data_IF_168789227618
#
_entry.id   IF_168789227618
#
_cell.length_a   1.000
_cell.length_b   1.000
_cell.length_c   1.000
_cell.angle_alpha   90.00
_cell.angle_beta   90.00
_cell.angle_gamma   90.00
#
_symmetry.space_group_name_H-M   'P 1'
#
loop_
_entity.id
_entity.type
_entity.pdbx_description
1 polymer ?
#
# COMPACT_ATOMS: atom_id res chain seq x y z
N UNK A 1 12.24 -6.56 4.07
CA UNK A 1 12.71 -6.33 2.88
C UNK A 1 11.55 -5.44 2.33
N UNK A 2 10.77 -5.78 2.19
CA UNK A 2 9.30 -4.88 1.20
C UNK A 2 9.66 -3.31 2.28
N UNK A 3 9.90 -2.50 3.78
CA UNK A 3 9.81 -1.71 4.15
C UNK A 3 11.38 -0.95 3.69
N UNK A 4 11.68 -1.52 3.36
CA UNK A 4 13.26 -0.77 2.67
C UNK A 4 13.03 -0.69 1.10
N UNK A 5 12.53 -1.28 0.55
CA UNK A 5 11.90 -1.30 -1.08
C UNK A 5 11.15 -0.26 -1.24
N UNK A 6 10.37 0.90 0.45
CA UNK A 6 9.25 1.80 -0.09
C UNK A 6 10.20 3.04 0.42
N UNK A 7 11.18 2.79 1.17
CA UNK A 7 12.22 3.78 1.81
C UNK A 7 13.17 4.28 0.67
N UNK A 8 13.45 3.04 -0.69
CA UNK A 8 14.79 3.51 -1.34
C UNK A 8 13.61 4.10 -2.37
N UNK A 9 12.26 3.83 -2.85
CA UNK A 9 11.32 4.30 -3.60
C UNK A 9 10.93 5.80 -3.28
N UNK A 10 11.10 6.03 -2.16
CA UNK A 10 10.85 7.55 -1.71
C UNK A 10 11.63 8.00 -1.53
N UNK A 11 13.42 7.91 -1.54
CA UNK A 11 14.14 8.53 -1.74
C UNK A 11 14.58 8.82 -3.29
N UNK A 12 14.31 8.04 -4.02
CA UNK A 12 14.63 8.10 -5.63
C UNK A 12 13.37 9.22 -5.91
N UNK A 13 12.35 9.13 -5.64
CA UNK A 13 11.37 9.99 -5.76
C UNK A 13 11.15 11.30 -5.32
N UNK A 14 12.34 11.70 -4.17
CA UNK A 14 12.38 12.87 -3.44
C UNK A 14 10.96 12.74 -2.92
N UNK A 15 10.36 11.73 -2.06
CA UNK A 15 9.39 11.62 -1.20
C UNK A 15 9.48 12.05 0.31
N UNK A 16 9.21 13.08 1.11
CA UNK A 16 9.37 12.42 2.13
C UNK A 16 8.45 12.20 3.01
N UNK A 17 8.57 11.47 4.13
CA UNK A 17 7.53 10.60 4.81
C UNK A 17 5.99 11.52 5.64
N UNK A 18 5.00 11.53 5.27
CA UNK A 18 3.85 11.93 5.21
C UNK A 18 3.81 11.94 7.25
N UNK A 19 3.29 13.06 8.01
CA UNK A 19 2.70 12.98 9.48
C UNK A 19 1.33 11.84 9.22
N UNK A 20 1.15 10.80 10.12
CA UNK A 20 0.46 9.92 9.99
C UNK A 20 -1.15 10.26 10.58
N UNK A 21 -1.65 10.21 9.16
CA UNK A 21 -3.28 11.06 9.69
C UNK A 21 -4.16 10.33 10.00
N UNK A 22 -3.70 8.84 10.09
CA UNK A 22 -4.82 8.23 11.18
C UNK A 22 -3.93 7.13 11.25
N UNK A 23 -4.50 6.18 12.70
CA UNK A 23 -3.96 5.14 12.65
C UNK A 23 -5.31 3.81 11.67
N UNK A 24 -4.12 3.07 10.32
CA UNK A 24 -4.56 2.12 10.01
C UNK A 24 -4.83 1.03 9.98
N UNK A 25 -4.88 0.69 11.23
CA UNK A 25 -5.12 -0.58 11.82
C UNK A 25 -5.57 -0.33 13.50
N UNK A 26 -6.59 0.21 13.59
CA UNK A 26 -7.10 0.45 14.56
C UNK A 26 -7.32 -1.04 15.41
N UNK A 27 -7.30 -0.96 17.25
CA UNK A 27 -7.32 -2.57 17.73
C UNK A 27 -8.84 -2.95 17.45
N UNK A 28 -10.09 -2.73 17.25
CA UNK A 28 -11.39 -3.06 16.21
C UNK A 28 -10.83 -4.18 15.09
N UNK A 29 -10.30 -3.32 14.27
CA UNK A 29 -9.77 -4.35 13.17
C UNK A 29 -8.75 -5.24 13.41
N UNK A 30 -7.90 -4.92 14.46
CA UNK A 30 -7.03 -5.67 14.90
C UNK A 30 -7.61 -6.98 15.12
N UNK A 31 -8.55 -7.24 15.77
CA UNK A 31 -8.88 -8.53 16.35
C UNK A 31 -9.62 -8.93 15.21
N UNK A 32 -10.23 -8.12 14.09
CA UNK A 32 -11.35 -8.73 12.87
C UNK A 32 -9.98 -9.58 12.23
N UNK A 33 -8.89 -8.74 11.60
CA UNK A 33 -7.98 -9.49 11.28
C UNK A 33 -7.24 -10.77 11.81
N UNK A 34 -6.91 -10.78 13.05
CA UNK A 34 -7.02 -12.16 13.50
C UNK A 34 -7.78 -13.05 13.62
N UNK A 35 -9.30 -13.08 13.53
CA UNK A 35 -10.04 -13.34 13.35
C UNK A 35 -10.36 -14.13 11.53
N UNK A 36 -9.75 -13.49 10.93
CA UNK A 36 -9.75 -13.71 10.02
C UNK A 36 -8.44 -15.25 9.26
N UNK A 37 -7.27 -14.30 10.25
CA UNK A 37 -6.17 -15.08 9.72
C UNK A 37 -6.42 -16.86 9.89
N UNK A 38 -7.37 -15.94 11.35
CA UNK A 38 -7.87 -17.88 12.15
C UNK A 38 -8.58 -18.71 11.88
N UNK A 39 -9.45 -18.45 10.79
CA UNK A 39 -10.08 -19.00 9.52
C UNK A 39 -9.37 -19.83 8.79
N UNK A 40 -7.75 -19.18 8.38
CA UNK A 40 -7.08 -19.86 7.26
C UNK A 40 -6.15 -20.47 8.07
N UNK A 41 -6.27 -20.89 8.94
CA UNK A 41 -5.11 -21.78 9.82
C UNK A 41 -4.28 -20.53 10.67
N UNK A 42 -3.50 -19.46 10.13
CA UNK A 42 -2.94 -19.09 10.88
C UNK A 42 -3.31 -17.93 11.99
N UNK A 43 -2.31 -17.92 12.95
CA UNK A 43 -2.11 -17.95 14.74
C UNK A 43 -1.43 -16.61 14.94
N UNK A 44 -1.93 -15.33 15.10
CA UNK A 44 -0.78 -14.51 15.56
C UNK A 44 -0.97 -14.42 16.88
N UNK A 45 0.37 -14.55 17.12
CA UNK A 45 0.86 -14.09 18.65
C UNK A 45 0.20 -12.95 19.22
N UNK A 46 -0.39 -12.98 20.34
CA UNK A 46 -0.63 -11.63 20.71
C UNK A 46 -0.71 -11.18 22.15
N UNK A 47 0.14 -11.65 22.66
CA UNK A 47 0.88 -11.39 23.48
C UNK A 47 1.39 -9.97 23.58
N UNK A 48 1.36 -9.19 24.92
CA UNK A 48 2.02 -7.24 24.68
C UNK A 48 3.15 -7.49 23.93
N UNK A 49 3.99 -8.18 24.01
CA UNK A 49 5.30 -8.12 23.47
C UNK A 49 5.49 -8.10 21.55
N UNK A 50 4.13 -8.99 21.00
CA UNK A 50 3.86 -9.35 19.85
C UNK A 50 3.52 -7.87 19.31
N UNK A 51 2.35 -7.98 19.99
CA UNK A 51 1.67 -6.39 19.74
C UNK A 51 2.30 -4.85 19.59
N UNK A 52 3.25 -5.12 20.32
CA UNK A 52 3.84 -3.97 20.49
C UNK A 52 5.33 -3.76 19.22
N UNK A 53 5.73 -5.12 19.05
CA UNK A 53 6.50 -5.83 18.17
C UNK A 53 5.51 -5.14 16.44
N UNK A 54 4.56 -5.12 16.29
CA UNK A 54 3.75 -4.81 15.62
C UNK A 54 3.95 -3.67 15.07
N UNK A 55 3.28 -2.48 15.96
CA UNK A 55 3.16 -1.13 15.85
C UNK A 55 4.52 -0.42 16.08
N UNK A 56 5.50 -1.15 16.43
CA UNK A 56 6.53 -0.68 16.31
C UNK A 56 7.68 -0.90 14.88
N UNK A 57 7.15 -1.71 14.11
CA UNK A 57 7.18 -1.61 12.67
C UNK A 57 6.42 -1.49 11.76
N UNK A 58 5.38 -0.94 11.98
CA UNK A 58 4.18 -0.19 11.58
C UNK A 58 4.40 1.35 11.60
N UNK A 59 4.93 1.68 12.29
CA UNK A 59 5.96 2.70 12.79
C UNK A 59 6.64 3.13 11.80
N UNK A 60 7.13 2.73 11.72
CA UNK A 60 9.06 2.09 10.99
C UNK A 60 8.87 2.74 9.30
N UNK A 61 7.45 2.11 8.31
CA UNK A 61 7.53 2.14 7.02
C UNK A 61 6.28 3.27 6.82
N UNK A 62 5.04 2.59 8.13
CA UNK A 62 4.02 3.41 7.14
C UNK A 62 3.68 5.24 6.45
N UNK A 63 4.52 5.97 7.35
CA UNK A 63 4.96 7.19 6.81
C UNK A 63 5.23 7.17 5.46
N UNK A 64 6.21 5.92 4.82
CA UNK A 64 6.80 6.34 3.75
C UNK A 64 5.53 6.07 2.54
N UNK A 65 4.75 4.47 3.30
CA UNK A 65 3.84 4.53 2.34
C UNK A 65 2.57 4.88 1.91
N UNK A 66 2.38 5.90 2.85
CA UNK A 66 1.35 6.97 2.40
C UNK A 66 1.74 7.81 1.91
N UNK A 67 2.85 8.29 2.15
CA UNK A 67 3.22 9.35 0.84
C UNK A 67 3.24 8.86 -0.65
N UNK A 68 3.86 7.86 -0.81
CA UNK A 68 3.74 6.79 -1.72
C UNK A 68 2.95 6.64 -2.67
N UNK A 69 1.56 6.28 -1.83
CA UNK A 69 -0.09 6.26 -2.17
C UNK A 69 -0.52 7.18 -2.58
N UNK A 70 -0.22 8.59 -2.13
CA UNK A 70 -0.42 9.75 -2.27
C UNK A 70 0.04 10.19 -3.82
N UNK A 71 1.54 9.73 -4.24
CA UNK A 71 2.30 10.05 -5.15
C UNK A 71 1.62 9.45 -6.09
N UNK A 72 1.44 8.17 -6.00
CA UNK A 72 1.13 7.39 -7.01
C UNK A 72 -0.62 7.54 -7.62
N UNK A 73 -1.02 8.26 -6.87
CA UNK A 73 -3.04 8.33 -6.52
C UNK A 73 -3.44 7.22 -6.61
N UNK A 74 -2.52 5.95 -5.89
CA UNK A 74 -3.07 4.28 -5.86
C UNK A 74 -3.47 4.16 -4.10
N UNK A 75 -4.68 4.62 -3.95
CA UNK A 75 -4.96 4.39 -2.34
C UNK A 75 -4.34 2.80 -2.01
N UNK A 76 -3.68 2.78 -0.73
CA UNK A 76 -3.51 1.69 0.21
C UNK A 76 -5.03 0.97 0.59
N UNK A 77 -4.44 -0.30 -0.12
CA UNK A 77 -5.73 -1.20 0.95
C UNK A 77 -5.97 -1.29 2.16
N UNK A 78 -7.55 -1.69 2.53
CA UNK A 78 -7.62 -1.76 3.69
C UNK A 78 -7.41 -3.18 4.31
N UNK A 79 -6.69 -3.14 6.04
CA UNK A 79 -6.64 -4.55 6.31
C UNK A 79 -7.25 -5.28 6.39
N UNK A 80 -8.46 -4.95 6.51
CA UNK A 80 -9.37 -5.88 6.69
C UNK A 80 -10.78 -5.54 5.01
N UNK A 81 -10.66 -6.72 4.61
CA UNK A 81 -11.05 -6.50 3.09
C UNK A 81 -12.76 -6.07 3.55
N UNK A 82 -13.56 -4.97 2.90
CA UNK A 82 -14.94 -5.05 3.04
C UNK A 82 -15.46 -6.02 2.53
N UNK A 83 -16.54 -6.15 3.45
CA UNK A 83 -17.57 -7.26 3.70
C UNK A 83 -18.38 -7.01 1.62
N UNK A 84 -17.95 -7.65 0.93
CA UNK A 84 -18.68 -7.47 -0.64
C UNK A 84 -19.44 -8.66 -0.34
N UNK A 85 -20.92 -8.45 -0.60
CA UNK A 85 -21.96 -8.84 -1.65
C UNK A 85 -21.38 -8.81 -3.20
N UNK A 86 -21.59 -10.06 -3.47
CA UNK A 86 -20.91 -10.94 -4.58
C UNK A 86 -20.44 -9.45 -5.87
N UNK A 87 -19.38 -9.76 -6.76
CA UNK A 87 -19.06 -9.35 -8.01
C UNK A 87 -18.31 -7.99 -8.34
N UNK A 88 -17.15 -8.01 -8.96
CA UNK A 88 -16.41 -7.01 -9.07
C UNK A 88 -15.45 -6.20 -7.76
N UNK A 89 -14.49 -5.26 -8.36
CA UNK A 89 -13.29 -5.37 -9.28
C UNK A 89 -11.71 -4.58 -8.33
N UNK A 90 -10.49 -4.95 -8.58
CA UNK A 90 -9.48 -4.53 -9.52
C UNK A 90 -8.19 -5.59 -9.75
N UNK A 91 -8.01 -6.66 -9.29
CA UNK A 91 -7.54 -7.38 -8.95
C UNK A 91 -7.08 -8.46 -10.67
N UNK A 92 -8.30 -8.35 -11.44
CA UNK A 92 -7.88 -9.53 -12.25
C UNK A 92 -7.26 -8.84 -13.90
N UNK A 93 -7.07 -7.54 -14.05
CA UNK A 93 -7.01 -7.16 -15.46
C UNK A 93 -5.45 -6.44 -15.45
N UNK A 94 -4.96 -5.66 -14.50
CA UNK A 94 -3.63 -5.33 -14.74
C UNK A 94 -2.53 -5.86 -14.25
N UNK A 95 -2.24 -7.23 -13.77
CA UNK A 95 -1.40 -8.10 -13.74
C UNK A 95 -1.42 -8.86 -14.66
N UNK A 96 -2.36 -9.65 -15.49
CA UNK A 96 -2.18 -10.70 -16.35
C UNK A 96 -1.84 -10.52 -17.65
N UNK A 97 -1.75 -9.10 -18.29
CA UNK A 97 -0.98 -8.52 -19.65
C UNK A 97 0.06 -8.04 -19.73
N UNK A 98 1.39 -8.39 -19.45
CA UNK A 98 2.54 -7.13 -19.34
C UNK A 98 2.37 -5.96 -20.85
N UNK A 99 1.17 -5.55 -20.51
CA UNK A 99 1.44 -4.75 -21.33
C UNK A 99 0.69 -3.60 -20.83
N UNK A 100 2.11 -2.41 -20.07
CA UNK A 100 2.20 -1.18 -19.44
C UNK A 100 1.50 -0.65 -20.69
N UNK A 101 0.02 0.18 -20.37
CA UNK A 101 -0.36 1.13 -21.41
C UNK A 101 1.41 1.75 -21.84
N UNK A 102 1.84 1.96 -23.36
CA UNK A 102 2.45 2.30 -24.13
C UNK A 102 1.95 3.63 -24.20
N UNK A 103 2.12 5.21 -23.20
CA UNK A 103 2.09 6.52 -23.60
C UNK A 103 2.88 6.60 -24.86
N UNK A 104 1.83 6.34 -26.22
CA UNK A 104 2.60 7.27 -27.39
C UNK A 104 2.76 8.42 -27.26
N UNK A 105 3.15 9.05 -26.66
CA UNK A 105 4.14 10.63 -26.92
C UNK A 105 4.81 10.33 -28.05
N UNK A 106 4.19 10.85 -29.22
CA UNK A 106 4.69 10.97 -30.03
C UNK A 106 5.30 12.47 -29.75
N UNK A 107 6.05 13.15 -28.83
CA UNK A 107 6.91 14.49 -29.15
C UNK A 107 6.76 14.75 -30.56
N UNK A 108 5.77 15.52 -30.99
CA UNK A 108 5.67 16.55 -31.61
C UNK A 108 6.83 17.85 -31.58
N UNK A 109 7.85 17.66 -32.18
CA UNK A 109 8.89 19.29 -32.28
C UNK A 109 8.28 19.82 -32.58
N UNK A 110 7.81 20.86 -32.06
CA UNK A 110 7.67 22.17 -32.31
C UNK A 110 8.62 22.57 -33.27
N UNK A 111 8.78 23.39 -34.59
CA UNK A 111 9.25 23.82 -35.22
C UNK A 111 9.97 24.71 -34.43
N UNK A 112 11.25 25.17 -34.39
CA UNK A 112 11.85 26.86 -33.59
C UNK A 112 11.31 27.53 -35.03
N UNK A 113 10.85 28.78 -35.61
CA UNK A 113 10.66 29.51 -36.10
C UNK A 113 11.50 30.58 -35.94
N UNK A 114 12.83 31.51 -35.89
CA UNK A 114 13.47 32.26 -36.09
C UNK A 114 12.97 33.68 -36.40
#
# INVERSE_FOLDING_TARGET
MARHAVVDLCGVLSLEPTEARADRLPAAEEKELEGLLAKAALRLRTDHASIAQLHALRASYEPYVDALSSFLLMPLPDWVPPVRESEFSVESEFWVAGRAPRHDRRLELVPNHD
#
